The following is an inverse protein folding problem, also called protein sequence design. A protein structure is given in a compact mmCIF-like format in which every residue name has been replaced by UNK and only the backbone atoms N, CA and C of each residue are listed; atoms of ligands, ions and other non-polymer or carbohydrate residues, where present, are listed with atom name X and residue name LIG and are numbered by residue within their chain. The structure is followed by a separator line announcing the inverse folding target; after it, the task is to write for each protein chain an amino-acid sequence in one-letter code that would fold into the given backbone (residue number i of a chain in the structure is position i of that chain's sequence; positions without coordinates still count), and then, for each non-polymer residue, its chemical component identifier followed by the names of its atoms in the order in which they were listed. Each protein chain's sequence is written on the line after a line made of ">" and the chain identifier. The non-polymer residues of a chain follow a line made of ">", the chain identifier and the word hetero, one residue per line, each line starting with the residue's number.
data_IF_606901814431
#
_entry.id   IF_606901814431
#
_cell.length_a   1.000
_cell.length_b   1.000
_cell.length_c   1.000
_cell.angle_alpha   90.00
_cell.angle_beta   90.00
_cell.angle_gamma   90.00
#
_symmetry.space_group_name_H-M   'P 1'
#
loop_
_entity.id
_entity.type
_entity.pdbx_description
1 polymer ?
#
# COMPACT_ATOMS: atom_id res chain seq x y z
N UNK A 1 16.77 8.84 -25.03
CA UNK A 1 17.79 8.90 -24.26
C UNK A 1 17.95 7.29 -23.61
N UNK A 2 16.90 6.42 -23.30
CA UNK A 2 16.91 5.18 -22.74
C UNK A 2 17.50 4.16 -23.46
N UNK A 3 17.04 4.37 -24.82
CA UNK A 3 17.85 3.40 -25.69
C UNK A 3 18.89 3.63 -26.27
N UNK A 4 18.86 5.01 -26.55
CA UNK A 4 20.73 5.95 -27.23
C UNK A 4 21.57 5.84 -26.62
N UNK A 5 21.30 6.37 -25.46
CA UNK A 5 22.35 6.53 -24.40
C UNK A 5 22.16 5.93 -23.27
N UNK A 6 21.47 4.44 -23.12
CA UNK A 6 21.37 3.99 -22.03
C UNK A 6 21.14 4.66 -20.51
N UNK A 7 20.30 5.82 -20.83
CA UNK A 7 20.36 7.25 -19.82
C UNK A 7 18.69 6.74 -19.17
N UNK A 8 18.54 6.51 -18.08
CA UNK A 8 17.09 6.10 -17.81
C UNK A 8 16.92 7.58 -17.41
N UNK A 9 15.62 8.01 -17.13
CA UNK A 9 15.23 9.82 -16.93
C UNK A 9 15.06 9.52 -15.33
N UNK A 10 14.85 9.03 -14.09
CA UNK A 10 14.29 8.37 -13.11
C UNK A 10 14.31 7.04 -12.76
N UNK A 11 14.94 7.02 -11.33
CA UNK A 11 15.09 5.68 -10.82
C UNK A 11 14.64 6.02 -9.15
N UNK A 12 14.09 5.12 -8.73
CA UNK A 12 14.03 4.89 -7.27
C UNK A 12 15.42 4.85 -6.25
N UNK A 13 15.62 5.39 -5.46
CA UNK A 13 16.61 5.45 -4.69
C UNK A 13 16.71 3.81 -4.28
N UNK A 14 17.95 3.19 -3.74
CA UNK A 14 17.85 1.96 -3.27
C UNK A 14 17.19 1.63 -1.87
N UNK A 15 17.02 2.89 -1.02
CA UNK A 15 16.32 2.58 0.23
C UNK A 15 15.01 3.81 0.14
N UNK A 16 13.87 3.17 -0.06
CA UNK A 16 12.72 3.96 -0.40
C UNK A 16 12.67 4.93 1.18
N UNK A 17 11.98 6.25 1.09
CA UNK A 17 12.05 7.53 2.40
C UNK A 17 10.49 7.81 2.46
N UNK A 18 9.73 6.93 1.58
CA UNK A 18 7.87 7.46 1.90
C UNK A 18 7.50 5.81 1.45
N UNK A 19 6.67 5.78 1.71
CA UNK A 19 5.12 5.00 1.79
C UNK A 19 3.83 5.55 1.14
N UNK A 20 3.39 5.43 0.19
CA UNK A 20 1.85 5.78 -0.24
C UNK A 20 0.81 4.60 0.70
N UNK A 21 0.46 5.11 1.92
CA UNK A 21 -0.59 4.34 2.62
C UNK A 21 -2.01 4.83 1.91
N UNK A 22 -3.24 4.33 2.74
CA UNK A 22 -4.26 4.72 2.91
C UNK A 22 -4.93 4.90 3.70
N UNK A 23 -5.89 5.70 3.65
CA UNK A 23 -6.84 6.14 4.67
C UNK A 23 -8.27 6.41 4.07
N UNK A 24 -9.61 5.30 5.13
CA UNK A 24 -10.79 5.08 4.69
C UNK A 24 -11.21 6.12 4.38
N UNK A 25 -12.25 6.44 3.01
CA UNK A 25 -13.05 7.57 2.58
C UNK A 25 -14.42 7.38 3.19
N UNK A 26 -14.85 6.80 3.92
CA UNK A 26 -16.13 6.21 4.84
C UNK A 26 -16.09 5.18 5.69
N UNK A 27 -17.36 4.44 6.54
CA UNK A 27 -17.50 4.07 7.25
C UNK A 27 -16.96 2.38 6.23
N UNK A 28 -16.11 1.23 7.18
CA UNK A 28 -16.18 -0.18 6.60
C UNK A 28 -16.69 -0.97 7.52
N UNK A 29 -17.39 -1.67 7.79
CA UNK A 29 -17.64 -3.32 7.89
C UNK A 29 -16.57 -4.67 7.45
N UNK A 30 -16.20 -4.87 8.72
CA UNK A 30 -15.52 -6.07 8.70
C UNK A 30 -16.55 -6.96 7.31
N UNK A 31 -15.53 -7.57 6.76
CA UNK A 31 -15.81 -8.70 5.52
C UNK A 31 -15.57 -7.97 4.48
N UNK A 32 -15.68 -6.33 3.83
CA UNK A 32 -16.54 -5.69 2.85
C UNK A 32 -14.71 -6.63 1.97
N UNK A 33 -14.93 -6.47 0.78
CA UNK A 33 -13.75 -6.17 -0.15
C UNK A 33 -13.51 -4.39 -0.33
N UNK A 34 -12.39 -4.65 -0.22
CA UNK A 34 -11.79 -2.69 -0.92
C UNK A 34 -11.87 -2.70 -2.83
N UNK A 35 -12.50 -1.83 -2.81
CA UNK A 35 -12.41 -1.40 -4.07
C UNK A 35 -11.03 -0.79 -4.88
N UNK A 36 -11.23 0.11 -5.68
CA UNK A 36 -10.10 0.41 -6.14
C UNK A 36 -9.47 1.85 -6.00
N UNK A 37 -8.67 2.66 -6.14
CA UNK A 37 -8.34 3.93 -5.99
C UNK A 37 -8.81 4.54 -7.23
N UNK A 38 -9.77 5.61 -6.19
CA UNK A 38 -10.36 6.49 -7.19
C UNK A 38 -11.57 6.38 -6.81
N UNK A 39 -12.26 5.03 -6.42
CA UNK A 39 -13.83 4.94 -5.75
C UNK A 39 -14.44 5.43 -4.57
N UNK A 40 -14.70 4.47 -3.44
CA UNK A 40 -15.15 5.12 -2.44
C UNK A 40 -15.00 4.49 -1.15
N UNK A 41 -13.94 3.05 -0.91
CA UNK A 41 -13.53 2.89 0.25
C UNK A 41 -12.21 3.71 1.00
N UNK A 42 -11.67 4.17 0.00
CA UNK A 42 -9.94 4.62 0.71
C UNK A 42 -9.55 5.66 0.02
N UNK A 43 -8.83 6.34 -0.26
CA UNK A 43 -8.02 7.52 -0.26
C UNK A 43 -6.37 7.72 -0.03
N UNK A 44 -5.20 7.09 -1.07
CA UNK A 44 -3.85 7.22 -0.90
C UNK A 44 -3.48 8.51 0.21
N UNK A 45 -2.50 8.01 1.21
CA UNK A 45 -2.06 9.18 2.42
C UNK A 45 -0.74 8.85 2.06
N UNK A 46 0.48 9.90 1.91
CA UNK A 46 1.93 9.55 1.85
C UNK A 46 2.25 9.90 3.43
N UNK A 47 3.18 8.78 3.70
CA UNK A 47 4.27 8.95 4.95
C UNK A 47 5.44 8.63 4.73
N UNK A 48 6.34 8.97 5.84
CA UNK A 48 7.72 7.99 6.00
C UNK A 48 7.88 6.93 6.00
N UNK A 49 8.67 5.81 5.74
CA UNK A 49 8.63 5.01 5.84
C UNK A 49 8.94 4.35 7.03
N UNK A 50 9.30 5.23 8.19
CA UNK A 50 10.02 4.70 9.40
C UNK A 50 7.83 4.97 10.21
N UNK A 51 7.57 6.05 10.04
CA UNK A 51 6.18 6.05 10.60
C UNK A 51 5.03 5.37 10.00
N UNK A 52 5.08 4.62 8.79
CA UNK A 52 4.07 3.90 7.82
C UNK A 52 4.76 2.62 8.35
N UNK A 53 5.83 1.75 8.63
CA UNK A 53 6.43 0.82 9.57
C UNK A 53 6.35 0.25 10.36
N UNK A 54 5.93 1.77 11.84
CA UNK A 54 5.91 2.06 12.90
C UNK A 54 3.99 1.58 13.05
N UNK A 55 3.34 2.26 12.22
CA UNK A 55 2.18 1.80 12.08
C UNK A 55 1.27 0.61 11.57
N UNK A 56 2.02 0.08 11.05
CA UNK A 56 1.66 -1.23 9.83
C UNK A 56 0.66 -0.71 9.13
N UNK A 57 1.09 0.03 8.49
CA UNK A 57 0.14 0.72 7.41
C UNK A 57 0.50 0.01 6.14
N UNK A 58 -0.72 -0.50 5.43
CA UNK A 58 -1.27 -0.94 4.46
C UNK A 58 -0.42 -0.25 3.07
N UNK A 59 0.75 -0.36 2.27
CA UNK A 59 0.88 -0.14 0.94
C UNK A 59 -0.36 0.11 -0.23
N UNK A 60 -0.92 1.57 -0.41
CA UNK A 60 -1.98 1.48 -1.12
C UNK A 60 -2.14 0.26 -2.01
N UNK A 61 -1.25 0.43 -2.83
CA UNK A 61 -1.39 -0.62 -4.34
C UNK A 61 -1.75 -2.16 -3.89
N UNK A 62 -2.08 -2.48 -3.02
CA UNK A 62 -2.02 -3.68 -2.61
C UNK A 62 -3.43 -3.83 -1.57
N UNK A 63 -4.20 -3.01 -1.60
CA UNK A 63 -5.53 -2.97 -1.33
C UNK A 63 -6.70 -3.08 -1.81
N UNK A 64 -6.57 -3.31 -3.70
CA UNK A 64 -7.20 -3.75 -4.72
C UNK A 64 -7.89 -4.67 -4.58
N UNK A 65 -9.29 -5.35 -4.38
CA UNK A 65 -9.54 -7.25 -4.27
C UNK A 65 -9.34 -7.37 -2.52
N UNK A 66 -8.86 -6.39 -1.86
CA UNK A 66 -7.69 -7.15 -0.43
C UNK A 66 -9.58 -7.15 0.42
N UNK A 67 -9.43 -7.27 1.72
CA UNK A 67 -10.60 -7.59 2.93
C UNK A 67 -10.12 -6.66 3.72
N UNK A 68 -11.64 -6.25 4.09
CA UNK A 68 -11.65 -5.64 5.81
C UNK A 68 -12.10 -6.30 6.73
N UNK A 69 -10.92 -6.51 8.03
CA UNK A 69 -10.69 -7.39 8.87
C UNK A 69 -11.49 -7.29 10.03
N UNK A 70 -11.31 -5.92 10.50
CA UNK A 70 -12.08 -5.02 11.79
C UNK A 70 -13.37 -3.95 10.79
N UNK A 71 -14.07 -3.21 11.60
CA UNK A 71 -14.58 -2.29 11.06
C UNK A 71 -13.85 -0.84 11.30
N UNK A 72 -13.81 -0.29 9.83
CA UNK A 72 -12.57 0.91 10.03
C UNK A 72 -13.80 2.27 9.85
N UNK A 73 -12.86 3.42 10.94
CA UNK A 73 -14.07 4.56 10.54
C UNK A 73 -13.57 5.33 9.33
N UNK A 74 -14.46 6.29 8.84
CA UNK A 74 -14.19 6.98 8.21
C UNK A 74 -12.53 8.22 8.56
N UNK A 75 -11.81 8.08 7.93
CA UNK A 75 -10.42 8.66 8.16
C UNK A 75 -9.81 8.28 8.96
N UNK A 76 -10.20 6.95 9.41
CA UNK A 76 -9.08 5.81 10.00
C UNK A 76 -7.99 5.11 8.81
N UNK A 77 -6.46 4.92 9.51
CA UNK A 77 -5.38 4.31 8.35
C UNK A 77 -6.20 3.14 8.16
N UNK A 78 -5.86 2.50 7.12
CA UNK A 78 -6.12 1.30 6.75
C UNK A 78 -4.09 0.30 7.56
N UNK A 79 -4.67 -0.57 8.03
CA UNK A 79 -3.20 -0.98 8.78
C UNK A 79 -3.10 -2.53 8.63
N UNK A 80 -2.16 -3.63 8.84
CA UNK A 80 -2.35 -4.95 8.67
C UNK A 80 -3.42 -5.45 9.82
N UNK A 81 -3.91 -4.96 10.66
CA UNK A 81 -4.92 -5.25 12.22
C UNK A 81 -5.94 -4.92 11.54
N UNK A 82 -6.38 -3.99 10.50
CA UNK A 82 -7.76 -3.66 9.93
C UNK A 82 -8.44 -4.32 8.73
N UNK A 83 -7.14 -4.41 7.86
CA UNK A 83 -7.15 -4.78 6.47
C UNK A 83 -6.31 -5.42 5.92
N UNK A 84 -6.61 -6.64 5.30
CA UNK A 84 -5.64 -7.77 4.41
C UNK A 84 -5.72 -7.43 2.68
N UNK A 85 -4.33 -7.42 2.38
CA UNK A 85 -4.38 -7.53 0.85
C UNK A 85 -4.59 -8.46 0.27
N UNK A 86 -4.77 -9.07 -1.17
CA UNK A 86 -5.51 -9.86 -1.94
C UNK A 86 -3.66 -10.74 -2.34
N UNK A 87 -2.93 -11.74 -1.29
CA UNK A 87 -1.53 -11.82 -1.71
C UNK A 87 -1.42 -12.91 -2.86
N UNK A 88 -2.69 -13.27 -3.30
CA UNK A 88 -2.37 -14.56 -4.61
C UNK A 88 -2.13 -13.17 -6.09
N UNK A 89 -1.80 -12.13 -5.93
CA UNK A 89 -1.76 -11.03 -6.59
C UNK A 89 0.07 -10.98 -7.13
N UNK A 90 0.56 -10.59 -8.08
CA UNK A 90 1.65 -10.70 -8.45
C UNK A 90 2.71 -9.38 -7.72
N UNK A 91 1.46 -8.29 -7.74
CA UNK A 91 2.20 -7.17 -7.13
C UNK A 91 2.13 -7.57 -5.46
N UNK A 92 1.56 -8.17 -4.86
CA UNK A 92 2.05 -8.51 -3.45
C UNK A 92 3.43 -9.71 -3.25
N UNK A 93 3.60 -10.97 -4.16
CA UNK A 93 4.49 -11.35 -4.13
C UNK A 93 5.75 -10.84 -4.29
N UNK A 94 6.18 -9.64 -5.73
CA UNK A 94 6.93 -8.67 -5.82
C UNK A 94 7.08 -7.56 -4.81
N UNK A 95 6.17 -6.95 -4.05
CA UNK A 95 6.44 -6.26 -2.45
C UNK A 95 7.12 -7.40 -1.59
N UNK A 96 6.99 -8.05 -1.63
CA UNK A 96 7.15 -9.37 -0.34
C UNK A 96 8.83 -9.37 -0.29
N UNK A 97 8.77 -9.82 -1.89
CA UNK A 97 10.14 -9.86 -2.15
C UNK A 97 11.16 -8.57 -2.13
N UNK A 98 10.95 -7.39 -2.61
CA UNK A 98 11.05 -6.10 -1.64
C UNK A 98 11.34 -5.63 -0.72
N UNK A 99 9.79 -6.48 0.23
CA UNK A 99 10.35 -5.65 1.94
C UNK A 99 12.05 -7.37 2.22
N UNK A 100 11.93 -8.10 1.65
CA UNK A 100 12.82 -9.10 2.06
C UNK A 100 14.39 -8.05 1.76
N UNK A 101 14.33 -7.88 0.58
CA UNK A 101 15.48 -7.51 0.51
C UNK A 101 16.36 -6.60 0.86
N UNK A 102 15.55 -5.41 1.50
CA UNK A 102 15.77 -4.02 2.09
C UNK A 102 15.77 -4.34 3.87
N UNK A 103 14.44 -5.02 3.92
CA UNK A 103 14.43 -5.44 6.10
C UNK A 103 14.61 -6.93 6.21
N UNK A 104 15.18 -8.12 5.59
CA UNK A 104 15.08 -8.81 5.54
C UNK A 104 16.52 -9.34 5.62
#
# INVERSE_FOLDING_TARGET
>A
RIVLYRRPDMVPLPRPVAEVCAVAKRDLAAGETFDAIGETCYRSWTMTVTDARASRAVPVGLLEGGKVLKPVRKGELLTADNAAPDETTRLYALRRKQDEMLYG
#
